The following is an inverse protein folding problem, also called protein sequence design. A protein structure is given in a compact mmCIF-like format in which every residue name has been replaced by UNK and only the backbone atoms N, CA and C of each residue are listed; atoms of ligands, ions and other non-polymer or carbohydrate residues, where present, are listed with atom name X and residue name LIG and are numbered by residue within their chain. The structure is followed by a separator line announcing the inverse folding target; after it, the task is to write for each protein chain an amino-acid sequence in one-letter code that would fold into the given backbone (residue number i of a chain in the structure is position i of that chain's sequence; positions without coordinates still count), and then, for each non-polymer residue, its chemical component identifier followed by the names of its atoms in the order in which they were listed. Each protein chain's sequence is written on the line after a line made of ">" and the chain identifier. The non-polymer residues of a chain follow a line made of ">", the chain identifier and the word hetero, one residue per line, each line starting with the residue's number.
data_IF_426427280887
#
_entry.id   IF_426427280887
#
_cell.length_a   1.000
_cell.length_b   1.000
_cell.length_c   1.000
_cell.angle_alpha   90.00
_cell.angle_beta   90.00
_cell.angle_gamma   90.00
#
_symmetry.space_group_name_H-M   'P 1'
#
loop_
_entity.id
_entity.type
_entity.pdbx_description
1 polymer ?
#
# COMPACT_ATOMS: atom_id res chain seq x y z
N UNK A 1 12.31 34.70 -70.08
CA UNK A 1 12.04 33.14 -69.89
C UNK A 1 11.73 34.15 -68.21
N UNK A 2 10.35 33.56 -67.50
CA UNK A 2 10.52 33.40 -66.68
C UNK A 2 10.42 34.00 -64.68
N UNK A 3 10.02 34.89 -64.67
CA UNK A 3 9.77 35.38 -63.30
C UNK A 3 9.28 34.26 -62.11
N UNK A 4 10.45 33.01 -61.48
CA UNK A 4 9.58 32.35 -60.73
C UNK A 4 9.41 33.01 -59.23
N UNK A 5 8.46 33.49 -58.58
CA UNK A 5 7.83 34.41 -57.15
C UNK A 5 8.12 33.00 -56.34
N UNK A 6 9.12 34.00 -55.31
CA UNK A 6 9.05 33.54 -53.51
C UNK A 6 7.69 33.44 -53.31
N UNK A 7 6.99 32.57 -53.11
CA UNK A 7 5.68 32.29 -52.56
C UNK A 7 6.39 32.09 -51.05
N UNK A 8 6.14 33.13 -49.91
CA UNK A 8 6.28 33.26 -48.73
C UNK A 8 5.33 31.98 -47.98
N UNK A 9 5.92 30.60 -47.79
CA UNK A 9 4.54 29.64 -47.21
C UNK A 9 4.65 30.13 -45.55
N UNK A 10 3.52 30.69 -45.41
CA UNK A 10 2.93 30.92 -44.00
C UNK A 10 2.56 29.53 -43.96
N UNK A 11 3.23 29.14 -42.99
CA UNK A 11 3.29 28.23 -41.79
C UNK A 11 2.14 28.31 -41.17
N UNK A 12 1.09 28.43 -41.31
CA UNK A 12 -0.15 28.41 -40.94
C UNK A 12 -0.24 27.15 -39.83
N UNK A 13 0.42 27.59 -38.60
CA UNK A 13 0.39 26.24 -37.65
C UNK A 13 -1.12 26.32 -37.18
N UNK A 14 -1.98 25.32 -37.59
CA UNK A 14 -2.77 24.71 -36.93
C UNK A 14 -3.19 24.97 -35.56
N UNK A 15 -4.11 26.00 -35.33
CA UNK A 15 -4.62 25.97 -33.71
C UNK A 15 -4.98 24.53 -32.99
N UNK A 16 -4.07 23.73 -32.03
CA UNK A 16 -4.16 23.02 -31.12
C UNK A 16 -5.63 23.22 -31.11
N UNK A 17 -6.42 21.83 -31.13
CA UNK A 17 -7.70 21.62 -30.97
C UNK A 17 -8.39 22.43 -29.61
N UNK A 18 -8.70 23.23 -29.63
CA UNK A 18 -9.17 23.90 -28.16
C UNK A 18 -10.13 23.29 -27.61
N UNK A 19 -9.77 22.43 -26.47
CA UNK A 19 -11.19 21.42 -26.11
C UNK A 19 -12.06 21.91 -25.93
N UNK A 20 -13.61 21.64 -26.67
CA UNK A 20 -14.77 21.85 -26.27
C UNK A 20 -14.84 22.49 -24.87
N UNK A 21 -15.53 23.95 -24.81
CA UNK A 21 -15.40 24.06 -23.58
C UNK A 21 -16.81 23.64 -22.73
N UNK A 22 -16.88 22.56 -21.85
CA UNK A 22 -17.87 22.14 -21.40
C UNK A 22 -18.02 20.61 -20.81
N UNK A 23 -16.23 20.06 -20.60
CA UNK A 23 -16.16 19.34 -19.42
C UNK A 23 -15.32 19.76 -18.71
N UNK A 24 -15.73 20.41 -17.40
CA UNK A 24 -14.68 20.38 -16.84
C UNK A 24 -14.30 19.16 -15.79
N UNK A 25 -13.40 18.77 -16.01
CA UNK A 25 -12.79 17.41 -15.75
C UNK A 25 -11.77 18.48 -14.86
N UNK A 26 -12.82 18.34 -13.64
CA UNK A 26 -11.89 18.55 -12.30
C UNK A 26 -10.91 18.08 -11.71
N UNK A 27 -9.28 18.38 -11.80
CA UNK A 27 -8.46 17.36 -11.72
C UNK A 27 -8.61 16.68 -10.00
N UNK A 28 -9.54 17.81 -9.21
CA UNK A 28 -9.40 17.09 -7.87
C UNK A 28 -10.46 15.95 -7.62
N UNK A 29 -10.85 15.32 -8.44
CA UNK A 29 -11.80 13.74 -8.58
C UNK A 29 -10.52 13.06 -8.81
N UNK A 30 -9.04 13.24 -9.15
CA UNK A 30 -8.42 11.96 -9.80
C UNK A 30 -7.21 12.02 -8.51
N UNK A 31 -7.11 11.09 -7.92
CA UNK A 31 -5.56 10.64 -7.26
C UNK A 31 -4.81 9.88 -7.51
N UNK A 32 -3.61 9.82 -7.22
CA UNK A 32 -2.44 8.62 -7.20
C UNK A 32 -2.35 7.95 -6.18
N UNK A 33 -2.15 6.43 -6.06
CA UNK A 33 -2.07 5.82 -4.88
C UNK A 33 -1.08 4.67 -4.83
N UNK A 34 0.42 5.03 -4.17
CA UNK A 34 1.83 3.92 -4.17
C UNK A 34 1.83 3.29 -3.07
N UNK A 35 1.71 2.19 -3.39
CA UNK A 35 1.88 0.96 -2.19
C UNK A 35 3.10 0.74 -2.29
N UNK A 36 3.72 0.05 -1.59
CA UNK A 36 4.96 -0.75 -1.72
C UNK A 36 4.98 -1.44 0.09
N UNK A 37 5.87 -2.74 -0.02
CA UNK A 37 5.63 -3.41 0.88
C UNK A 37 7.27 -4.17 1.05
N UNK A 38 8.01 -4.86 2.09
CA UNK A 38 8.63 -5.56 1.71
C UNK A 38 8.82 -6.51 3.14
N UNK A 39 8.90 -7.65 3.17
CA UNK A 39 9.05 -8.61 4.30
C UNK A 39 10.28 -9.32 4.31
N UNK A 40 10.72 -8.88 5.15
CA UNK A 40 12.35 -9.18 5.14
C UNK A 40 13.12 -10.94 5.98
N UNK A 41 11.87 -11.65 5.88
CA UNK A 41 12.30 -12.74 6.43
C UNK A 41 11.02 -13.62 5.99
N UNK A 42 11.17 -14.31 5.00
CA UNK A 42 9.91 -15.68 4.70
C UNK A 42 11.26 -16.89 5.03
N UNK A 43 10.55 -17.64 5.74
CA UNK A 43 10.76 -19.17 5.30
C UNK A 43 10.12 -20.27 4.00
N UNK A 44 10.41 -21.40 4.10
CA UNK A 44 9.93 -22.19 3.20
C UNK A 44 8.67 -23.39 4.17
N UNK A 45 8.59 -22.88 5.22
CA UNK A 45 7.19 -23.64 5.99
C UNK A 45 6.39 -22.40 6.68
N UNK A 46 6.58 -21.38 6.26
CA UNK A 46 5.74 -19.76 6.63
C UNK A 46 5.02 -19.70 5.49
N UNK A 47 5.20 -19.81 4.63
CA UNK A 47 4.26 -19.51 3.42
C UNK A 47 3.55 -20.03 3.72
N UNK A 48 2.41 -19.52 2.53
CA UNK A 48 1.92 -18.37 2.04
C UNK A 48 2.09 -16.85 3.23
N UNK A 49 2.75 -15.75 2.85
CA UNK A 49 2.75 -14.48 3.79
C UNK A 49 2.49 -13.80 2.85
N UNK A 50 2.54 -12.32 3.60
CA UNK A 50 1.83 -11.39 2.61
C UNK A 50 2.93 -10.43 2.67
N UNK A 51 3.30 -9.41 1.66
CA UNK A 51 4.50 -8.37 1.65
C UNK A 51 3.83 -7.28 2.95
N UNK A 52 4.16 -7.29 3.51
CA UNK A 52 4.34 -6.01 4.82
C UNK A 52 5.27 -6.53 5.92
N UNK A 53 5.72 -4.93 6.70
CA UNK A 53 6.73 -5.24 7.49
C UNK A 53 6.66 -5.98 8.44
N UNK A 54 5.26 -6.45 9.33
CA UNK A 54 5.25 -7.56 10.53
C UNK A 54 5.42 -8.89 9.85
N UNK A 55 5.26 -9.41 8.69
CA UNK A 55 5.48 -10.41 8.11
C UNK A 55 4.05 -11.76 8.60
N UNK A 56 3.75 -12.58 7.75
CA UNK A 56 3.14 -14.26 7.98
C UNK A 56 2.07 -13.14 7.02
N UNK A 57 0.62 -13.46 7.51
CA UNK A 57 -0.43 -13.48 7.05
C UNK A 57 -1.28 -12.30 7.46
N UNK A 58 -1.62 -10.86 6.55
CA UNK A 58 -2.29 -10.10 6.79
C UNK A 58 -4.08 -10.53 7.02
N UNK A 59 -4.45 -10.25 8.44
CA UNK A 59 -5.56 -10.55 9.11
C UNK A 59 -6.71 -9.12 8.59
N UNK A 60 -7.35 -8.93 7.56
CA UNK A 60 -8.48 -8.05 7.54
C UNK A 60 -9.42 -7.70 8.36
N UNK A 61 -10.19 -6.52 9.50
CA UNK A 61 -10.94 -6.81 10.00
C UNK A 61 -12.32 -7.00 9.28
N UNK A 62 -13.43 -7.47 9.77
CA UNK A 62 -14.68 -8.33 9.36
C UNK A 62 -15.51 -7.13 9.90
N UNK A 63 -15.30 -6.33 10.85
CA UNK A 63 -16.45 -5.31 10.89
C UNK A 63 -15.16 -3.98 11.56
N UNK A 64 -15.79 -2.51 11.65
CA UNK A 64 -14.98 -1.80 12.74
C UNK A 64 -14.64 -1.82 13.65
N UNK A 65 -13.54 -1.40 13.96
CA UNK A 65 -12.74 -1.72 15.32
C UNK A 65 -12.11 -0.36 15.91
N UNK A 66 -12.02 0.01 17.17
CA UNK A 66 -11.12 0.96 17.93
C UNK A 66 -9.45 0.09 17.56
N UNK A 67 -8.78 0.90 16.91
CA UNK A 67 -7.30 0.83 16.93
C UNK A 67 -6.60 0.96 17.76
N UNK A 68 -5.88 0.83 18.46
CA UNK A 68 -4.62 1.09 19.30
C UNK A 68 -2.53 1.35 18.66
N UNK A 69 -2.22 2.21 19.49
CA UNK A 69 -0.90 2.10 18.50
C UNK A 69 0.13 1.78 20.24
N UNK A 70 1.09 1.28 20.02
CA UNK A 70 2.20 0.71 21.03
C UNK A 70 3.61 0.70 20.59
N UNK A 71 4.59 1.11 21.05
CA UNK A 71 6.01 0.55 20.73
C UNK A 71 6.54 -0.29 21.30
N UNK A 72 7.55 -0.81 20.71
CA UNK A 72 8.41 -1.71 21.56
C UNK A 72 9.51 -1.55 22.63
N UNK A 73 9.47 0.25 22.27
CA UNK A 73 11.04 0.78 23.02
C UNK A 73 9.93 1.56 24.00
N UNK A 74 10.63 1.86 25.59
CA UNK A 74 9.66 2.14 26.50
C UNK A 74 9.55 3.95 26.59
N UNK A 75 10.72 4.90 25.43
CA UNK A 75 11.34 5.69 25.53
C UNK A 75 10.54 6.15 24.96
N UNK A 76 9.61 5.77 23.49
CA UNK A 76 8.96 6.28 22.64
C UNK A 76 7.88 7.17 23.25
N UNK A 77 7.94 8.68 22.90
CA UNK A 77 6.83 9.96 22.86
C UNK A 77 6.49 10.25 21.37
N UNK A 78 6.64 9.48 20.73
CA UNK A 78 6.88 10.00 19.28
C UNK A 78 5.15 10.52 18.62
N UNK A 79 4.74 11.50 18.00
CA UNK A 79 4.15 11.45 17.41
C UNK A 79 3.75 10.54 15.79
N UNK A 80 3.18 9.99 15.52
CA UNK A 80 2.39 9.48 14.62
C UNK A 80 1.17 9.42 13.89
N UNK A 81 1.37 9.32 12.44
CA UNK A 81 0.01 9.46 11.66
C UNK A 81 -0.58 8.26 11.18
N UNK A 82 -1.83 7.75 11.23
CA UNK A 82 -2.36 6.78 11.04
C UNK A 82 -3.34 6.95 9.78
N UNK A 83 -3.07 6.48 8.54
CA UNK A 83 -4.28 6.76 7.65
C UNK A 83 -4.86 5.34 7.29
N UNK A 84 -6.10 5.24 6.72
CA UNK A 84 -6.90 4.19 6.63
C UNK A 84 -8.42 4.12 6.36
N UNK A 85 -9.21 3.35 6.50
CA UNK A 85 -10.63 3.59 6.31
C UNK A 85 -11.52 3.42 7.84
N UNK A 86 -12.61 4.45 7.69
CA UNK A 86 -13.72 4.12 8.99
C UNK A 86 -14.45 3.18 8.67
N UNK A 87 -15.64 3.31 9.31
CA UNK A 87 -17.06 2.06 9.32
C UNK A 87 -17.51 1.98 7.88
N UNK A 88 -17.68 3.72 7.73
CA UNK A 88 -18.44 3.84 6.44
C UNK A 88 -16.99 3.83 4.78
N UNK A 89 -15.88 3.07 5.61
CA UNK A 89 -15.12 2.86 3.58
C UNK A 89 -14.74 4.25 3.14
N UNK A 90 -15.20 5.48 4.33
CA UNK A 90 -14.15 6.76 3.49
C UNK A 90 -12.68 6.82 4.31
N UNK A 91 -12.18 7.64 3.37
CA UNK A 91 -10.85 7.79 4.10
C UNK A 91 -10.78 8.47 5.18
N UNK A 92 -10.00 7.64 6.62
CA UNK A 92 -10.12 8.97 7.62
C UNK A 92 -8.41 8.43 7.85
N UNK A 93 -7.69 9.81 8.58
CA UNK A 93 -6.46 9.82 9.49
C UNK A 93 -6.16 10.40 10.20
N UNK A 94 -5.74 10.25 11.24
CA UNK A 94 -6.04 10.36 12.70
C UNK A 94 -4.29 10.61 13.07
N UNK A 95 -3.73 11.63 14.43
CA UNK A 95 -2.23 11.56 14.67
C UNK A 95 -2.85 11.22 16.31
N UNK A 96 -1.58 10.07 16.45
CA UNK A 96 -1.48 9.68 18.31
C UNK A 96 -0.22 10.05 18.56
N UNK A 97 -0.07 10.57 19.95
CA UNK A 97 1.44 10.30 20.88
C UNK A 97 1.56 9.22 21.09
N UNK A 98 2.66 8.40 21.19
CA UNK A 98 2.64 7.32 21.58
C UNK A 98 3.22 7.67 23.38
N UNK A 99 2.70 6.04 23.73
CA UNK A 99 3.44 6.34 25.57
C UNK A 99 4.48 4.94 25.77
N UNK A 100 5.56 4.77 25.33
CA UNK A 100 6.13 3.99 25.08
C UNK A 100 5.63 2.64 24.71
N UNK A 101 5.98 1.26 25.69
CA UNK A 101 5.00 0.45 25.80
C UNK A 101 3.38 0.32 25.57
N UNK A 102 3.14 1.10 26.50
CA UNK A 102 1.48 0.92 26.56
C UNK A 102 0.66 1.45 25.38
N UNK A 103 -0.71 0.37 25.28
CA UNK A 103 -1.55 0.78 24.35
C UNK A 103 -1.89 2.82 24.13
N UNK A 104 -2.08 3.22 23.25
CA UNK A 104 -2.73 4.40 22.97
C UNK A 104 -3.66 4.54 22.33
N UNK A 105 -5.30 4.51 22.46
CA UNK A 105 -6.17 4.81 21.38
C UNK A 105 -6.05 5.82 20.17
N UNK A 106 -5.92 5.49 18.99
CA UNK A 106 -5.84 6.43 17.52
C UNK A 106 -7.28 6.78 17.48
N UNK A 107 -6.91 7.75 17.41
CA UNK A 107 -8.34 9.02 17.36
C UNK A 107 -9.24 8.72 17.82
N UNK A 108 -9.81 9.40 19.25
CA UNK A 108 -10.16 8.87 20.68
C UNK A 108 -11.91 8.91 19.88
N UNK A 109 -12.59 7.87 20.24
CA UNK A 109 -14.01 7.60 19.38
C UNK A 109 -13.79 7.05 17.85
N UNK A 110 -12.74 7.47 17.36
CA UNK A 110 -12.76 6.62 15.75
C UNK A 110 -13.02 5.55 15.70
N UNK A 111 -13.20 4.43 14.78
CA UNK A 111 -13.22 3.21 14.31
C UNK A 111 -12.69 3.14 13.23
N UNK A 112 -11.94 2.01 12.62
CA UNK A 112 -11.36 1.93 11.28
C UNK A 112 -11.31 0.66 10.87
N UNK A 113 -12.27 0.40 9.97
CA UNK A 113 -12.47 -1.37 9.22
C UNK A 113 -11.00 -1.62 7.97
N UNK A 114 -9.90 -0.40 7.96
CA UNK A 114 -8.93 -0.91 7.41
C UNK A 114 -7.71 0.25 7.78
N UNK A 115 -6.34 -0.12 8.27
CA UNK A 115 -5.42 0.53 8.34
C UNK A 115 -4.39 0.41 7.09
N UNK A 116 -3.99 1.15 6.46
CA UNK A 116 -2.73 1.14 4.96
C UNK A 116 -1.99 1.71 5.11
N UNK A 117 -1.70 2.68 6.18
CA UNK A 117 -0.16 3.37 6.32
C UNK A 117 -0.18 4.16 7.70
N UNK A 118 0.69 4.26 7.92
CA UNK A 118 1.45 4.76 9.11
C UNK A 118 2.31 5.34 9.04
N UNK A 119 2.99 6.21 10.09
CA UNK A 119 4.52 6.86 9.99
C UNK A 119 4.76 7.58 10.80
N UNK A 120 6.04 8.19 11.11
CA UNK A 120 6.61 9.12 12.30
C UNK A 120 6.21 10.35 11.62
N UNK A 121 5.16 11.51 12.48
CA UNK A 121 4.35 12.77 12.19
C UNK A 121 5.69 13.79 12.96
N UNK A 122 6.82 13.65 13.76
CA UNK A 122 7.29 14.16 14.34
C UNK A 122 8.72 14.07 14.41
N UNK A 123 9.10 15.02 14.62
CA UNK A 123 10.99 15.57 14.56
C UNK A 123 11.94 14.76 15.20
N UNK A 124 11.53 13.75 16.30
CA UNK A 124 12.16 12.71 16.94
C UNK A 124 12.09 11.10 16.39
N UNK A 125 13.06 10.68 15.89
CA UNK A 125 13.20 9.23 14.96
C UNK A 125 12.53 8.35 16.40
N UNK A 126 12.01 7.20 15.98
CA UNK A 126 11.10 6.30 16.55
C UNK A 126 12.56 5.02 17.07
N UNK A 127 12.89 4.58 18.37
CA UNK A 127 13.53 3.51 18.79
C UNK A 127 13.23 2.34 18.26
N UNK A 128 12.28 2.06 19.05
CA UNK A 128 11.17 1.17 18.90
C UNK A 128 10.75 0.72 17.59
N UNK A 129 10.15 -0.29 17.18
CA UNK A 129 8.93 -0.78 16.32
C UNK A 129 7.86 -0.75 16.64
N UNK A 130 6.90 0.11 15.87
CA UNK A 130 5.78 0.69 16.26
C UNK A 130 4.66 -0.38 15.80
N UNK A 131 3.19 -0.62 16.10
CA UNK A 131 2.17 -1.36 16.04
C UNK A 131 0.56 -0.94 16.12
N UNK A 132 0.20 -0.66 15.26
CA UNK A 132 -1.01 -0.26 15.41
C UNK A 132 -1.68 -1.79 15.04
N UNK A 133 -2.49 -1.93 16.20
CA UNK A 133 -3.93 -2.73 16.55
C UNK A 133 -4.74 -2.88 17.27
N UNK A 134 -5.65 -3.97 16.98
CA UNK A 134 -6.82 -4.29 18.07
C UNK A 134 -6.17 -3.91 19.00
N UNK A 135 -7.22 -3.97 20.84
CA UNK A 135 -6.67 -3.83 22.04
C UNK A 135 -6.24 -5.22 21.99
N UNK A 136 -4.97 -5.08 22.91
CA UNK A 136 -4.65 -6.88 22.86
C UNK A 136 -3.55 -6.46 24.66
N UNK A 137 -3.19 -7.64 24.88
CA UNK A 137 -1.81 -7.96 25.89
C UNK A 137 -0.79 -7.69 25.26
N UNK A 138 -0.28 -6.98 25.57
CA UNK A 138 1.22 -6.72 25.19
C UNK A 138 2.24 -7.31 25.70
N UNK A 139 3.46 -7.89 25.06
CA UNK A 139 4.89 -8.46 25.67
C UNK A 139 6.11 -7.52 25.38
N UNK A 140 6.25 -6.51 26.06
CA UNK A 140 7.40 -5.54 25.89
C UNK A 140 6.84 -4.56 25.00
N UNK A 141 5.81 -4.00 24.35
CA UNK A 141 4.84 -2.97 23.40
C UNK A 141 4.44 -3.88 22.33
N UNK A 142 4.77 -5.16 22.32
CA UNK A 142 4.23 -5.94 21.10
C UNK A 142 3.27 -6.72 21.14
N UNK A 143 1.77 -6.70 20.45
CA UNK A 143 0.78 -7.39 20.63
C UNK A 143 0.73 -8.74 20.52
N UNK A 144 0.63 -9.38 21.73
CA UNK A 144 0.68 -11.01 21.48
C UNK A 144 -0.15 -11.75 20.29
N UNK A 145 -1.19 -11.29 20.20
CA UNK A 145 -2.19 -11.85 18.92
C UNK A 145 -1.49 -10.91 17.58
N UNK A 146 -1.10 -11.93 16.67
CA UNK A 146 -0.74 -11.69 15.13
C UNK A 146 -2.16 -11.03 14.35
N UNK A 147 -2.73 -11.71 14.70
CA UNK A 147 -4.00 -11.32 13.64
C UNK A 147 -4.85 -10.09 14.15
N UNK A 148 -4.01 -9.42 15.11
CA UNK A 148 -4.75 -8.51 15.68
C UNK A 148 -3.74 -6.84 14.87
N UNK A 149 -2.35 -7.14 15.01
CA UNK A 149 -2.19 -6.23 14.07
C UNK A 149 -2.51 -5.77 12.37
N UNK A 150 -2.33 -4.56 12.38
CA UNK A 150 -3.05 -4.18 10.75
C UNK A 150 -2.21 -3.39 10.87
N UNK A 151 -1.02 -2.87 10.71
CA UNK A 151 0.28 -2.25 10.45
C UNK A 151 1.81 -1.81 11.47
N UNK A 152 2.46 -2.11 10.55
CA UNK A 152 3.74 -1.97 11.96
C UNK A 152 4.96 -0.94 10.93
N UNK A 153 5.09 0.20 11.74
CA UNK A 153 6.14 0.98 11.41
C UNK A 153 7.32 0.18 11.81
N UNK A 154 8.44 -0.07 11.30
CA UNK A 154 9.70 -0.37 11.54
C UNK A 154 10.37 0.40 11.80
N UNK A 155 11.40 0.66 13.06
CA UNK A 155 12.16 1.75 13.45
C UNK A 155 12.85 2.40 12.33
N UNK A 156 13.93 1.68 12.12
CA UNK A 156 14.66 2.15 10.54
C UNK A 156 14.02 2.83 10.01
N UNK A 157 12.64 2.24 9.26
CA UNK A 157 12.06 3.27 8.15
C UNK A 157 11.11 4.35 8.30
N UNK A 158 10.87 4.14 9.57
CA UNK A 158 9.76 5.21 10.37
C UNK A 158 9.02 5.13 9.54
N UNK A 159 8.36 4.74 8.55
CA UNK A 159 7.09 4.27 8.19
C UNK A 159 6.67 2.52 8.22
N UNK A 160 5.73 2.82 7.72
CA UNK A 160 4.67 1.42 7.17
C UNK A 160 5.60 1.09 5.69
N UNK A 161 6.21 -0.02 5.65
CA UNK A 161 6.37 -0.43 4.47
C UNK A 161 4.99 -1.79 4.28
N UNK A 162 3.90 -1.68 3.29
CA UNK A 162 2.69 -2.76 3.65
C UNK A 162 2.48 -2.49 1.63
N UNK A 163 2.20 -3.90 0.81
CA UNK A 163 1.66 -3.59 -0.35
C UNK A 163 0.34 -4.31 -0.12
N UNK A 164 -0.18 -3.27 0.38
CA UNK A 164 -2.00 -4.05 1.30
C UNK A 164 -2.65 -2.32 0.48
N UNK A 165 -3.72 -2.35 0.18
CA UNK A 165 -4.68 -1.01 0.16
C UNK A 165 -5.95 -1.77 -0.17
N UNK A 166 -7.10 -0.76 0.22
CA UNK A 166 -8.30 -1.10 0.04
C UNK A 166 -8.98 0.21 -0.65
N UNK A 167 -9.79 0.26 -1.65
CA UNK A 167 -10.21 0.91 -2.20
C UNK A 167 -11.27 1.93 -1.91
N UNK A 168 -11.00 3.11 -0.96
CA UNK A 168 -12.08 3.64 -0.35
C UNK A 168 -13.57 3.52 -0.95
N UNK A 169 -15.16 4.10 -0.35
CA UNK A 169 -15.89 4.40 -0.56
C UNK A 169 -16.09 5.40 -1.89
N UNK A 170 -16.90 5.53 -2.64
CA UNK A 170 -16.81 6.57 -3.52
C UNK A 170 -15.76 6.79 -4.51
N UNK A 171 -14.82 5.89 -4.64
CA UNK A 171 -13.97 5.82 -5.75
C UNK A 171 -13.78 4.24 -6.03
N UNK A 172 -13.17 4.90 -7.97
CA UNK A 172 -12.57 3.18 -8.86
C UNK A 172 -11.25 3.84 -8.71
N UNK A 173 -10.59 2.48 -8.16
CA UNK A 173 -9.34 2.11 -8.57
C UNK A 173 -8.60 1.55 -10.00
N UNK A 174 -8.01 2.41 -10.72
CA UNK A 174 -7.40 1.94 -11.67
C UNK A 174 -5.87 0.93 -11.89
N UNK A 175 -5.46 0.15 -11.80
CA UNK A 175 -4.43 -0.80 -11.74
C UNK A 175 -3.02 -0.44 -12.85
N UNK A 176 -2.65 0.42 -12.46
CA UNK A 176 -1.36 1.12 -13.40
C UNK A 176 -0.48 0.37 -13.66
N UNK A 177 0.70 -0.03 -12.46
CA UNK A 177 1.63 -0.82 -12.32
C UNK A 177 1.64 -1.62 -11.25
N UNK A 178 2.43 -3.30 -11.30
CA UNK A 178 2.90 -3.35 -10.51
C UNK A 178 4.68 -4.13 -10.42
N UNK A 179 5.45 -3.94 -9.27
CA UNK A 179 6.57 -4.79 -9.23
C UNK A 179 6.26 -5.88 -7.97
N UNK A 180 7.64 -6.60 -8.26
CA UNK A 180 8.04 -7.59 -7.45
C UNK A 180 9.33 -8.02 -7.43
N UNK A 181 10.10 -7.86 -6.34
CA UNK A 181 11.65 -7.92 -6.29
C UNK A 181 11.95 -8.80 -5.07
N UNK A 182 12.93 -10.05 -5.50
CA UNK A 182 13.78 -10.37 -4.48
C UNK A 182 15.10 -10.09 -4.37
N UNK A 183 15.61 -10.29 -2.61
CA UNK A 183 16.96 -9.90 -2.55
C UNK A 183 17.58 -11.10 -1.39
N UNK A 184 18.61 -11.76 -2.40
CA UNK A 184 19.16 -12.85 -2.46
C UNK A 184 20.84 -12.87 -2.77
N UNK A 185 21.50 -13.28 -1.79
CA UNK A 185 22.84 -13.46 -2.00
C UNK A 185 23.75 -14.69 -2.29
N UNK A 186 22.49 -15.82 -2.89
CA UNK A 186 22.07 -17.13 -3.20
C UNK A 186 21.37 -17.17 -4.28
N UNK A 187 21.18 -18.64 -4.74
CA UNK A 187 20.55 -19.06 -6.07
C UNK A 187 19.33 -19.23 -5.14
N UNK A 188 17.96 -18.93 -5.33
CA UNK A 188 17.08 -19.26 -4.77
C UNK A 188 15.75 -18.94 -5.78
N UNK A 189 14.63 -19.08 -5.16
CA UNK A 189 13.34 -18.77 -6.31
C UNK A 189 12.04 -18.31 -5.19
N UNK A 190 11.32 -17.28 -5.67
CA UNK A 190 9.79 -16.87 -4.91
C UNK A 190 8.64 -17.05 -5.47
N UNK A 191 7.46 -17.01 -5.40
CA UNK A 191 6.19 -17.52 -6.15
C UNK A 191 5.56 -16.18 -5.28
N UNK A 192 5.23 -15.28 -6.04
CA UNK A 192 4.10 -13.63 -5.59
C UNK A 192 3.47 -13.63 -6.40
N UNK A 193 2.19 -13.18 -5.63
CA UNK A 193 0.74 -13.02 -6.55
C UNK A 193 0.31 -11.87 -5.92
N UNK A 194 -0.21 -10.99 -6.80
CA UNK A 194 -0.99 -9.57 -6.35
C UNK A 194 -2.10 -10.11 -6.34
N UNK A 195 -3.00 -9.96 -5.32
CA UNK A 195 -4.37 -10.61 -4.73
C UNK A 195 -5.36 -9.89 -4.74
N UNK A 196 -6.56 -9.76 -5.10
CA UNK A 196 -7.91 -8.91 -5.27
C UNK A 196 -9.30 -9.45 -5.05
N UNK A 197 -9.43 -9.05 -3.57
CA UNK A 197 -10.98 -9.25 -3.44
C UNK A 197 -11.83 -8.33 -3.20
N UNK A 198 -13.01 -8.49 -3.87
CA UNK A 198 -14.44 -7.75 -4.61
C UNK A 198 -15.01 -7.95 -3.02
N UNK A 199 -15.45 -6.34 -2.80
CA UNK A 199 -16.45 -6.72 -1.55
C UNK A 199 -17.22 -8.12 -1.46
N UNK A 200 -17.49 -8.53 -0.19
CA UNK A 200 -18.11 -9.70 -0.17
C UNK A 200 -17.80 -11.36 -0.41
N UNK A 201 -16.51 -11.20 -1.90
CA UNK A 201 -15.68 -11.97 -2.11
C UNK A 201 -14.92 -12.77 -1.28
N UNK A 202 -13.80 -13.43 -2.03
CA UNK A 202 -12.86 -14.15 -1.56
C UNK A 202 -11.51 -13.66 -2.75
N UNK A 203 -10.41 -13.58 -1.86
CA UNK A 203 -9.31 -13.05 -2.91
C UNK A 203 -8.40 -13.76 -4.56
N UNK A 204 -8.51 -13.37 -4.80
CA UNK A 204 -7.91 -14.00 -6.70
C UNK A 204 -7.57 -13.46 -6.99
N UNK A 205 -6.42 -14.60 -7.59
CA UNK A 205 -4.91 -14.06 -8.19
C UNK A 205 -5.44 -12.98 -9.39
N UNK A 206 -4.88 -11.84 -9.54
CA UNK A 206 -4.84 -10.92 -10.58
C UNK A 206 -3.25 -11.35 -11.45
N UNK A 207 -2.50 -11.55 -10.64
CA UNK A 207 -1.09 -11.87 -11.31
C UNK A 207 -0.24 -12.44 -10.31
N UNK A 208 0.89 -14.05 -10.83
CA UNK A 208 1.60 -14.60 -10.48
C UNK A 208 2.80 -14.58 -10.94
N UNK A 209 4.01 -14.37 -10.68
CA UNK A 209 5.02 -14.20 -11.55
C UNK A 209 5.97 -15.07 -10.57
N UNK A 210 7.01 -15.44 -11.08
CA UNK A 210 8.35 -16.36 -10.36
C UNK A 210 9.68 -15.28 -10.58
N UNK A 211 9.86 -15.39 -8.97
CA UNK A 211 11.20 -15.13 -9.39
C UNK A 211 12.38 -15.89 -8.84
N UNK A 212 13.85 -15.77 -10.13
CA UNK A 212 14.56 -16.67 -10.08
C UNK A 212 15.76 -16.36 -10.52
N UNK A 213 16.54 -16.14 -9.28
CA UNK A 213 18.05 -16.01 -9.93
C UNK A 213 18.89 -16.67 -8.71
N UNK A 214 20.27 -16.43 -9.20
CA UNK A 214 21.24 -16.47 -8.36
C UNK A 214 21.83 -15.17 -8.06
N UNK A 215 21.04 -13.93 -7.14
CA UNK A 215 21.41 -13.20 -6.60
C UNK A 215 19.66 -11.96 -6.92
N UNK A 216 19.75 -10.66 -7.19
CA UNK A 216 18.07 -9.76 -7.16
C UNK A 216 17.64 -10.44 -8.38
N UNK A 217 16.61 -10.51 -8.22
CA UNK A 217 15.10 -10.15 -9.43
C UNK A 217 14.27 -8.85 -9.47
N UNK A 218 14.02 -8.90 -10.38
CA UNK A 218 12.55 -7.67 -10.21
C UNK A 218 11.60 -8.10 -11.71
N UNK A 219 10.72 -8.21 -11.88
CA UNK A 219 9.47 -7.97 -12.60
C UNK A 219 9.08 -6.97 -12.38
N UNK A 220 9.05 -6.27 -13.79
CA UNK A 220 7.58 -4.89 -13.59
C UNK A 220 6.58 -5.43 -14.29
N UNK A 221 5.15 -5.09 -14.40
CA UNK A 221 4.25 -5.03 -14.55
C UNK A 221 3.72 -3.31 -15.16
N UNK A 222 3.22 -3.73 -16.24
CA UNK A 222 2.70 -2.27 -16.75
C UNK A 222 1.26 -2.26 -17.31
N UNK A 223 0.32 -1.94 -17.15
CA UNK A 223 -0.56 -2.10 -17.74
C UNK A 223 -1.73 -1.30 -18.31
N UNK A 224 -1.10 -0.76 -19.37
CA UNK A 224 -1.79 0.48 -20.64
C UNK A 224 -3.09 0.68 -20.57
N UNK A 225 -3.90 -0.40 -20.33
CA UNK A 225 -5.26 -0.40 -20.48
C UNK A 225 -5.56 -0.59 -18.57
N UNK A 226 -6.00 -0.21 -17.97
CA UNK A 226 -6.12 -0.86 -16.27
C UNK A 226 -6.94 -1.13 -16.02
N UNK A 227 -7.42 -2.55 -15.38
CA UNK A 227 -8.12 -3.23 -15.17
C UNK A 227 -8.77 -2.18 -14.03
N UNK A 228 -10.05 -2.15 -14.33
CA UNK A 228 -10.72 -1.25 -12.90
C UNK A 228 -11.75 -1.68 -11.56
N UNK A 229 -11.21 -1.77 -10.34
CA UNK A 229 -11.23 -2.10 -9.51
C UNK A 229 -12.49 -1.16 -8.52
N UNK A 230 -13.81 -1.39 -8.07
CA UNK A 230 -14.59 -1.19 -7.38
C UNK A 230 -14.37 -0.39 -5.97
N UNK A 231 -15.39 0.36 -5.82
CA UNK A 231 -14.87 0.76 -4.06
C UNK A 231 -15.03 -0.94 -3.35
N UNK A 232 -14.29 -0.70 -1.98
CA UNK A 232 -14.02 -1.48 -1.05
C UNK A 232 -13.48 -2.35 -1.44
N UNK A 233 -12.76 -2.83 -2.47
CA UNK A 233 -11.69 -3.66 -3.25
C UNK A 233 -10.26 -3.93 -2.57
N UNK A 234 -10.07 -4.92 -1.66
CA UNK A 234 -8.69 -5.30 -0.88
C UNK A 234 -7.68 -5.56 -1.72
N UNK A 235 -6.73 -5.06 -2.34
CA UNK A 235 -5.74 -5.59 -2.68
C UNK A 235 -4.59 -5.82 -2.07
N UNK A 236 -3.94 -7.08 -2.09
CA UNK A 236 -2.32 -7.51 -1.66
C UNK A 236 -1.47 -7.80 -2.14
N UNK A 237 -0.24 -7.85 -2.11
CA UNK A 237 0.72 -9.00 -2.08
C UNK A 237 1.25 -9.97 -1.52
N UNK A 238 1.25 -11.30 -2.06
CA UNK A 238 1.50 -12.40 -1.34
C UNK A 238 2.68 -13.46 -2.09
N UNK A 239 3.45 -13.81 -0.86
CA UNK A 239 4.86 -14.81 -1.41
C UNK A 239 3.85 -15.94 -1.34
N UNK A 240 3.35 -17.05 -2.47
CA UNK A 240 2.90 -17.80 -1.79
C UNK A 240 4.08 -18.86 -2.07
N UNK A 241 4.90 -19.20 -2.18
CA UNK A 241 6.16 -20.22 -2.40
C UNK A 241 7.75 -19.56 -1.89
N UNK A 242 8.54 -19.83 -1.42
CA UNK A 242 9.96 -19.74 -1.41
C UNK A 242 11.21 -20.87 -1.74
N UNK A 243 12.20 -20.78 -1.79
CA UNK A 243 12.84 -22.07 -2.28
C UNK A 243 14.04 -21.59 -0.83
N UNK A 244 14.25 -20.82 -0.35
CA UNK A 244 15.20 -21.24 0.80
C UNK A 244 14.42 -19.91 2.15
N UNK A 245 15.37 -20.24 2.97
CA UNK A 245 15.04 -19.53 4.22
C UNK A 245 15.45 -18.17 4.26
N UNK A 246 14.28 -17.18 5.23
CA UNK A 246 15.41 -15.92 5.25
C UNK A 246 15.27 -15.40 4.02
N UNK A 247 14.15 -15.53 2.71
CA UNK A 247 14.22 -14.50 2.00
C UNK A 247 13.61 -12.97 1.86
N UNK A 248 14.06 -12.35 1.48
CA UNK A 248 13.62 -10.67 1.72
C UNK A 248 13.03 -10.34 0.00
N UNK A 249 12.05 -10.15 0.51
CA UNK A 249 10.75 -10.32 -0.59
C UNK A 249 10.22 -8.26 -0.55
N UNK A 250 10.67 -7.38 -1.66
CA UNK A 250 9.68 -6.58 -1.67
C UNK A 250 8.94 -6.40 -2.61
N UNK A 251 7.27 -5.73 -2.64
CA UNK A 251 6.32 -5.71 -3.53
C UNK A 251 5.37 -4.26 -3.48
N UNK A 252 5.07 -3.56 -4.88
CA UNK A 252 3.74 -2.90 -4.71
C UNK A 252 3.81 -2.70 -6.04
N UNK A 253 2.33 -2.19 -6.44
CA UNK A 253 1.69 -1.28 -7.07
C UNK A 253 1.18 0.34 -6.61
N UNK A 254 1.12 0.63 -7.96
CA UNK A 254 0.17 2.18 -8.29
C UNK A 254 -1.02 2.26 -8.56
N UNK A 255 -1.87 2.58 -8.03
CA UNK A 255 -3.59 2.96 -8.83
C UNK A 255 -3.62 4.56 -8.62
N UNK A 256 -4.29 4.79 -10.12
CA UNK A 256 -5.28 5.42 -9.78
C UNK A 256 -6.40 5.89 -9.57
N UNK A 257 -6.86 6.53 -8.69
CA UNK A 257 -8.26 6.66 -8.07
C UNK A 257 -8.69 7.91 -8.56
N UNK A 258 -10.15 7.44 -9.08
CA UNK A 258 -11.22 8.54 -9.53
C UNK A 258 -12.46 8.29 -8.96
N UNK A 259 -12.56 9.66 -8.74
CA UNK A 259 -13.97 9.75 -7.63
C UNK A 259 -15.26 9.41 -8.63
N UNK A 260 -15.93 8.60 -7.83
CA UNK A 260 -17.59 8.18 -8.73
C UNK A 260 -18.22 9.01 -8.88
N UNK A 261 -18.48 9.75 -10.14
CA UNK A 261 -19.45 10.63 -10.30
C UNK A 261 -21.25 10.34 -9.38
N UNK A 262 -21.45 11.32 -8.59
CA UNK A 262 -22.81 10.79 -7.82
C UNK A 262 -23.69 11.56 -8.46
#
# INVERSE_FOLDING_TARGET
>A
MTSIGQHKRLIQIAPLMVPPSGINHDWSDISTMRKFGNNPDIDTGTTPEDVWSYGGTYTFLSSAATLYASSSDAGDAVEITVEGLDADWNVQTSTVTLNGQSQVEIGSGLTWIRCYRAYNSDSTDLAGDVYVAESDTLTGGVPDTASKVKAMIVAAEQQTNMAIYTIPAGYTGYFMRGYISQVISRSSYAVVELRARLFGGVFRTGIRDGLVSTGSSRIDQYYPIPAAYPPKTDIKATVTEVGANNMDISAGFDLLLVKNSS
#
